data_IF_767777898252
#
_entry.id   IF_767777898252
#
_cell.length_a   1.000
_cell.length_b   1.000
_cell.length_c   1.000
_cell.angle_alpha   90.00
_cell.angle_beta   90.00
_cell.angle_gamma   90.00
#
_symmetry.space_group_name_H-M   'P 1'
#
loop_
_entity.id
_entity.type
_entity.pdbx_description
1 polymer ?
#
# COMPACT_ATOMS: atom_id res chain seq x y z
N UNK A 1 -26.18 -0.42 -28.81
CA UNK A 1 -25.47 -0.06 -29.12
C UNK A 1 -24.97 1.41 -27.92
N UNK A 2 -24.43 1.42 -27.02
CA UNK A 2 -24.47 2.11 -26.03
C UNK A 2 -22.83 2.64 -25.95
N UNK A 3 -22.53 3.60 -26.29
CA UNK A 3 -20.95 3.16 -25.99
C UNK A 3 -20.25 4.49 -25.03
N UNK A 4 -20.99 4.71 -23.65
CA UNK A 4 -20.66 6.19 -22.79
C UNK A 4 -19.84 5.41 -21.93
N UNK A 5 -18.91 6.02 -21.83
CA UNK A 5 -18.07 6.34 -20.65
C UNK A 5 -18.21 5.77 -19.56
N UNK A 6 -17.55 4.50 -19.63
CA UNK A 6 -17.08 4.20 -18.67
C UNK A 6 -15.77 4.58 -17.83
N UNK A 7 -15.31 6.01 -18.42
CA UNK A 7 -14.33 7.09 -18.60
C UNK A 7 -14.52 7.47 -16.99
N UNK A 8 -15.16 7.19 -15.96
CA UNK A 8 -14.79 7.70 -14.55
C UNK A 8 -13.86 6.93 -13.61
N UNK A 9 -13.33 7.14 -12.63
CA UNK A 9 -12.74 6.72 -11.65
C UNK A 9 -10.78 6.22 -12.66
N UNK A 10 -10.69 6.34 -12.81
CA UNK A 10 -8.80 6.89 -12.81
C UNK A 10 -8.95 8.11 -11.32
N UNK A 11 -8.93 7.33 -10.62
CA UNK A 11 -9.30 7.83 -9.19
C UNK A 11 -7.36 8.73 -8.97
N UNK A 12 -7.82 10.34 -9.02
CA UNK A 12 -6.74 10.90 -8.59
C UNK A 12 -5.81 11.49 -7.43
N UNK A 13 -6.77 10.22 -6.40
CA UNK A 13 -6.34 10.09 -4.91
C UNK A 13 -5.35 9.47 -4.24
N UNK A 14 -5.30 8.48 -5.36
CA UNK A 14 -3.73 7.30 -4.97
C UNK A 14 -2.38 7.73 -4.73
N UNK A 15 -2.20 8.69 -4.76
CA UNK A 15 -0.65 9.54 -5.01
C UNK A 15 -0.41 10.59 -3.62
N UNK A 16 -1.79 10.80 -3.03
CA UNK A 16 -1.50 11.44 -1.88
C UNK A 16 -1.55 11.57 -0.18
N UNK A 17 -2.34 10.50 -0.09
CA UNK A 17 -2.70 10.67 1.77
C UNK A 17 -3.21 9.40 1.92
N UNK A 18 -2.55 8.02 1.71
CA UNK A 18 -2.53 6.92 2.74
C UNK A 18 -1.41 7.64 3.97
N UNK A 19 -1.94 7.49 5.18
CA UNK A 19 -0.93 7.78 6.29
C UNK A 19 -0.09 6.42 6.63
N UNK A 20 0.82 5.86 5.39
CA UNK A 20 1.68 5.22 5.92
C UNK A 20 2.96 5.32 6.10
N UNK A 21 3.64 4.39 6.63
CA UNK A 21 5.01 5.19 7.43
C UNK A 21 6.33 4.94 6.42
N UNK A 22 6.75 5.94 6.78
CA UNK A 22 8.22 5.71 4.96
C UNK A 22 8.91 4.70 5.28
N UNK A 23 8.52 4.17 4.23
CA UNK A 23 9.33 2.66 3.71
C UNK A 23 10.72 2.68 4.02
N UNK A 24 11.75 1.80 5.65
CA UNK A 24 12.67 2.16 5.71
C UNK A 24 13.59 1.42 4.84
N UNK A 25 13.06 0.18 3.84
CA UNK A 25 13.84 -0.42 2.92
C UNK A 25 14.48 0.51 2.20
N UNK A 26 13.38 1.38 1.43
CA UNK A 26 13.54 2.20 0.17
C UNK A 26 14.01 3.45 0.55
N UNK A 27 14.04 4.03 1.85
CA UNK A 27 13.98 5.24 2.61
C UNK A 27 12.88 6.49 1.81
N UNK A 28 11.88 5.78 1.48
CA UNK A 28 10.74 6.47 0.80
C UNK A 28 10.47 7.00 -0.60
N UNK A 29 11.75 6.36 -1.57
CA UNK A 29 11.74 6.47 -2.73
C UNK A 29 10.73 5.65 -3.24
N UNK A 30 10.60 4.85 -3.19
CA UNK A 30 9.87 3.56 -3.59
C UNK A 30 10.68 2.78 -4.66
N UNK A 31 11.45 2.98 -4.94
CA UNK A 31 12.81 2.87 -5.80
C UNK A 31 14.25 1.99 -4.88
N UNK A 32 15.10 1.03 -5.13
CA UNK A 32 16.31 0.60 -5.15
C UNK A 32 17.54 0.76 -5.65
N UNK A 33 18.07 1.46 -5.47
CA UNK A 33 19.87 1.25 -5.92
C UNK A 33 20.20 -0.15 -5.97
N UNK A 34 20.54 -1.08 -6.73
CA UNK A 34 21.47 -2.10 -6.92
C UNK A 34 22.81 -1.73 -7.20
N UNK A 35 23.41 -0.92 -8.64
CA UNK A 35 24.60 -0.69 -9.26
C UNK A 35 24.74 1.11 -9.39
N UNK A 36 25.38 1.83 -9.44
CA UNK A 36 25.02 3.13 -9.73
C UNK A 36 24.03 3.41 -11.22
N UNK A 37 23.88 2.39 -12.01
CA UNK A 37 23.31 2.28 -13.18
C UNK A 37 21.68 1.78 -13.18
N UNK A 38 21.26 0.89 -12.51
CA UNK A 38 20.34 -0.37 -12.10
C UNK A 38 20.24 0.04 -10.96
N UNK A 39 18.12 0.10 -10.68
CA UNK A 39 17.39 0.53 -9.80
C UNK A 39 16.05 -0.66 -10.48
N UNK A 40 15.60 -1.05 -9.25
CA UNK A 40 14.74 -1.64 -9.31
C UNK A 40 13.16 -1.32 -8.08
N UNK A 41 12.74 -1.57 -8.66
CA UNK A 41 11.41 -1.01 -7.66
C UNK A 41 11.12 -1.86 -5.96
N UNK A 42 11.12 -0.95 -5.18
CA UNK A 42 11.27 -1.61 -3.90
C UNK A 42 9.75 -2.38 -3.60
N UNK A 43 10.02 -3.61 -3.40
CA UNK A 43 9.22 -4.67 -3.11
C UNK A 43 8.72 -4.43 -1.93
N UNK A 44 9.23 -3.88 -0.71
CA UNK A 44 8.33 -4.00 0.46
C UNK A 44 7.44 -2.94 0.44
N UNK A 45 7.27 -2.03 -0.39
CA UNK A 45 6.16 -0.76 -0.34
C UNK A 45 5.60 -0.74 -1.95
N UNK A 46 5.79 -1.91 -2.72
CA UNK A 46 5.61 -1.90 -4.27
C UNK A 46 5.53 -0.70 -4.89
N UNK A 47 6.68 0.13 -4.57
CA UNK A 47 6.72 1.11 -5.26
C UNK A 47 6.35 2.65 -4.57
N UNK A 48 5.69 2.25 -3.43
CA UNK A 48 4.95 3.68 -3.16
C UNK A 48 5.81 4.36 -2.37
N UNK A 49 7.14 4.35 -2.01
CA UNK A 49 7.69 4.52 -0.93
C UNK A 49 7.24 5.10 0.76
N UNK A 50 6.15 3.85 0.65
CA UNK A 50 4.96 4.27 2.33
C UNK A 50 4.83 3.13 2.63
N UNK A 51 4.67 2.03 3.91
CA UNK A 51 4.13 0.60 3.85
C UNK A 51 3.11 1.25 4.93
N UNK A 52 2.12 0.41 4.37
CA UNK A 52 0.61 0.85 5.07
C UNK A 52 0.94 0.60 6.67
N UNK A 53 0.64 1.68 7.44
CA UNK A 53 0.54 1.65 8.76
C UNK A 53 -0.07 -0.05 9.19
N UNK A 54 0.33 -0.82 10.12
CA UNK A 54 -0.30 -1.63 10.96
C UNK A 54 -1.42 -1.39 11.23
N UNK A 55 -2.85 -2.05 10.63
CA UNK A 55 -4.11 -1.64 11.09
C UNK A 55 -3.61 -2.40 13.00
N UNK A 56 -3.76 -1.25 13.65
CA UNK A 56 -4.14 -2.50 14.54
C UNK A 56 -5.85 -2.34 15.03
N UNK A 57 -6.12 -2.84 14.32
CA UNK A 57 -7.28 -3.09 14.84
C UNK A 57 -7.90 -4.00 15.95
N UNK A 58 -8.37 -3.10 17.20
CA UNK A 58 -8.48 -4.14 17.95
C UNK A 58 -9.14 -5.05 17.74
N UNK A 59 -8.59 -6.24 18.20
CA UNK A 59 -9.10 -7.88 18.34
C UNK A 59 -10.18 -7.50 19.10
N UNK A 60 -11.39 -7.40 18.17
CA UNK A 60 -12.60 -8.16 19.31
C UNK A 60 -12.78 -9.12 19.04
N UNK A 61 -12.32 -10.05 20.01
CA UNK A 61 -12.48 -11.38 20.19
C UNK A 61 -13.22 -12.05 20.57
N UNK A 62 -14.45 -12.28 19.95
CA UNK A 62 -15.55 -12.85 20.36
C UNK A 62 -14.90 -14.47 20.52
N UNK A 63 -14.59 -14.48 22.11
CA UNK A 63 -14.24 -16.08 22.60
C UNK A 63 -15.41 -16.65 22.61
N UNK A 64 -16.14 -17.27 21.52
CA UNK A 64 -17.15 -18.57 21.60
C UNK A 64 -16.59 -19.63 22.35
N UNK A 65 -16.88 -19.52 23.75
CA UNK A 65 -16.52 -20.80 24.52
C UNK A 65 -17.71 -21.83 24.43
N UNK A 66 -17.42 -22.80 23.32
CA UNK A 66 -18.58 -24.14 23.35
C UNK A 66 -18.43 -25.21 24.47
N UNK A 67 -19.04 -24.97 25.59
CA UNK A 67 -19.08 -25.90 27.02
C UNK A 67 -19.49 -26.87 25.94
N UNK A 68 -19.05 -28.01 26.37
CA UNK A 68 -19.49 -29.61 26.30
C UNK A 68 -21.06 -29.93 27.12
#
# INVERSE_FOLDING_TARGET
>A
MNIEARLLHLDPQQTGRRAGRICGHCGGSGILRLDDQRFRTCLDCLGQGRCAAPAITPISGSVSSSAA
#
